data_IF_152363689415
#
_entry.id   IF_152363689415
#
_cell.length_a   1.000
_cell.length_b   1.000
_cell.length_c   1.000
_cell.angle_alpha   90.00
_cell.angle_beta   90.00
_cell.angle_gamma   90.00
#
_symmetry.space_group_name_H-M   'P 1'
#
loop_
_entity.id
_entity.type
_entity.pdbx_description
1 polymer ?
#
# COMPACT_ATOMS: atom_id res chain seq x y z
N UNK A 1 40.98 17.87 17.67
CA UNK A 1 40.31 16.72 16.84
C UNK A 1 38.98 16.67 17.42
N UNK A 2 37.87 17.32 18.28
CA UNK A 2 36.66 17.16 18.68
C UNK A 2 35.32 17.54 17.68
N UNK A 3 35.69 17.95 16.86
CA UNK A 3 34.85 18.78 15.79
C UNK A 3 34.43 17.46 14.81
N UNK A 4 34.80 16.74 14.51
CA UNK A 4 35.18 15.83 13.52
C UNK A 4 33.33 14.62 13.97
N UNK A 5 33.53 14.49 14.89
CA UNK A 5 32.67 13.48 15.58
C UNK A 5 31.63 14.38 15.74
N UNK A 6 31.01 15.29 15.76
CA UNK A 6 29.83 16.30 15.88
C UNK A 6 29.44 16.36 14.91
N UNK A 7 29.89 16.66 13.51
CA UNK A 7 29.48 16.42 12.25
C UNK A 7 29.14 15.14 12.00
N UNK A 8 29.49 14.42 12.33
CA UNK A 8 29.57 13.29 11.63
C UNK A 8 28.42 12.53 12.51
N UNK A 9 27.71 12.80 13.68
CA UNK A 9 26.61 12.58 14.21
C UNK A 9 25.69 13.29 13.93
N UNK A 10 25.62 14.63 13.32
CA UNK A 10 24.63 15.85 12.82
C UNK A 10 24.27 15.10 11.88
N UNK A 11 25.40 14.22 10.95
CA UNK A 11 24.97 13.96 8.91
C UNK A 11 24.46 12.68 9.46
N UNK A 12 24.54 11.77 10.52
CA UNK A 12 23.54 10.60 11.02
C UNK A 12 22.57 11.00 11.06
N UNK A 13 21.91 12.16 12.01
CA UNK A 13 20.79 12.96 11.91
C UNK A 13 20.14 13.35 11.07
N UNK A 14 21.04 14.22 10.46
CA UNK A 14 19.88 14.34 8.91
C UNK A 14 20.09 12.86 7.88
N UNK A 15 21.13 11.88 7.72
CA UNK A 15 20.39 11.25 7.26
C UNK A 15 19.15 9.96 7.68
N UNK A 16 18.67 10.21 8.95
CA UNK A 16 17.96 9.27 9.53
C UNK A 16 16.45 10.06 9.36
N UNK A 17 16.54 11.65 8.87
CA UNK A 17 15.81 12.14 9.01
C UNK A 17 15.22 12.27 7.54
N UNK A 18 16.04 11.59 6.52
CA UNK A 18 15.19 11.36 4.95
C UNK A 18 14.36 10.13 5.27
N UNK A 19 13.40 10.27 5.52
CA UNK A 19 12.05 9.48 5.47
C UNK A 19 12.28 8.93 4.07
N UNK A 20 12.58 7.34 4.01
CA UNK A 20 12.93 6.84 2.70
C UNK A 20 11.41 6.81 2.20
N UNK A 21 10.73 7.99 1.43
CA UNK A 21 9.97 8.41 0.76
C UNK A 21 9.43 7.44 -0.21
N UNK A 22 8.99 6.08 0.17
CA UNK A 22 7.99 5.56 -0.75
C UNK A 22 7.15 6.31 -1.95
N UNK A 23 6.76 6.51 -2.60
CA UNK A 23 5.84 7.30 -3.67
C UNK A 23 4.78 7.04 -3.23
N UNK A 24 3.81 8.25 -3.61
CA UNK A 24 2.43 8.10 -3.63
C UNK A 24 1.58 7.26 -4.63
N UNK A 25 0.97 6.73 -4.40
CA UNK A 25 0.15 5.84 -5.36
C UNK A 25 -0.38 6.29 -5.94
N UNK A 26 -0.65 6.07 -7.62
CA UNK A 26 -2.05 6.98 -8.39
C UNK A 26 -3.13 5.99 -7.95
N UNK A 27 -4.13 6.68 -7.61
CA UNK A 27 -5.24 5.72 -7.41
C UNK A 27 -5.97 5.32 -8.47
N UNK A 28 -6.85 3.95 -8.22
CA UNK A 28 -7.80 3.47 -9.11
C UNK A 28 -9.23 4.94 -8.81
N UNK A 29 -10.57 4.00 -9.46
CA UNK A 29 -11.23 5.25 -9.09
C UNK A 29 -12.87 4.37 -9.51
N UNK A 30 -13.68 4.96 -8.28
CA UNK A 30 -15.06 4.37 -8.39
C UNK A 30 -16.03 5.74 -8.64
N UNK A 31 -16.69 4.92 -9.91
CA UNK A 31 -17.80 6.09 -10.35
C UNK A 31 -19.22 5.56 -9.41
N UNK A 32 -19.86 6.87 -8.88
CA UNK A 32 -20.62 6.62 -8.16
C UNK A 32 -21.75 7.82 -8.61
N UNK A 33 -22.89 7.20 -9.53
CA UNK A 33 -23.78 8.41 -10.27
C UNK A 33 -23.03 10.12 -11.06
N UNK A 34 -23.16 10.54 -10.18
CA UNK A 34 -22.04 11.79 -11.03
C UNK A 34 -20.24 12.13 -10.60
N UNK A 35 -20.30 11.66 -9.04
CA UNK A 35 -18.93 11.73 -8.35
C UNK A 35 -18.16 10.87 -9.10
N UNK A 36 -16.58 10.91 -9.25
CA UNK A 36 -15.87 10.24 -9.63
C UNK A 36 -15.23 10.26 -8.24
N UNK A 37 -14.69 9.14 -7.34
CA UNK A 37 -14.17 8.87 -6.22
C UNK A 37 -12.40 8.01 -6.54
N UNK A 38 -11.72 8.54 -5.66
CA UNK A 38 -10.20 8.19 -5.52
C UNK A 38 -10.33 6.97 -4.72
N UNK A 39 -9.81 5.65 -4.80
CA UNK A 39 -9.76 4.20 -4.14
C UNK A 39 -8.37 4.27 -3.72
N UNK A 40 -8.59 4.31 -2.29
CA UNK A 40 -7.26 3.33 -1.69
C UNK A 40 -7.33 2.61 -1.37
N UNK A 41 -7.24 1.51 -2.89
CA UNK A 41 -7.11 0.01 -2.77
C UNK A 41 -7.05 -0.50 -4.55
N UNK A 42 -6.30 -1.18 -4.96
CA UNK A 42 -6.49 -2.05 -6.26
C UNK A 42 -6.97 -2.99 -6.52
N UNK A 43 -8.15 -3.00 -6.39
CA UNK A 43 -9.43 -4.25 -6.32
C UNK A 43 -8.91 -5.52 -8.07
N UNK A 44 -8.30 -4.95 -9.17
CA UNK A 44 -7.89 -5.69 -10.25
C UNK A 44 -6.27 -6.43 -9.63
N UNK A 45 -5.61 -6.03 -8.46
CA UNK A 45 -4.10 -6.66 -8.87
C UNK A 45 -4.55 -8.72 -8.40
N UNK A 46 -5.41 -9.01 -7.62
CA UNK A 46 -5.65 -10.04 -7.26
C UNK A 46 -6.37 -11.24 -8.65
N UNK A 47 -6.82 -10.28 -9.47
CA UNK A 47 -7.39 -10.32 -10.95
C UNK A 47 -5.78 -11.00 -11.45
N UNK A 48 -5.20 -9.75 -11.48
CA UNK A 48 -3.93 -10.03 -12.87
C UNK A 48 -2.48 -10.93 -12.45
N UNK A 49 -2.84 -11.16 -11.05
CA UNK A 49 -1.84 -12.26 -10.41
C UNK A 49 -1.76 -13.71 -11.08
N UNK A 50 -3.54 -14.22 -11.29
CA UNK A 50 -3.70 -14.61 -12.02
C UNK A 50 -4.36 -14.81 -13.35
N UNK A 51 -4.52 -13.80 -14.09
CA UNK A 51 -4.54 -13.55 -15.53
C UNK A 51 -3.63 -12.32 -15.79
N UNK A 52 -2.18 -12.93 -15.83
CA UNK A 52 -1.19 -11.41 -16.31
C UNK A 52 -1.60 -10.91 -17.79
N UNK A 53 -1.28 -9.64 -17.82
CA UNK A 53 -1.71 -9.19 -18.79
C UNK A 53 -0.57 -9.55 -19.57
N UNK A 54 -0.92 -9.69 -21.65
CA UNK A 54 0.41 -9.40 -22.10
C UNK A 54 1.54 -9.10 -22.30
N UNK A 55 2.74 -9.46 -22.40
CA UNK A 55 3.93 -8.61 -21.99
C UNK A 55 3.91 -7.40 -23.14
N UNK A 56 4.83 -6.14 -22.82
CA UNK A 56 4.30 -4.98 -23.71
C UNK A 56 3.29 -4.47 -23.22
N UNK A 57 2.23 -4.42 -22.93
CA UNK A 57 1.11 -3.76 -22.81
C UNK A 57 1.08 -2.53 -21.65
N UNK A 58 2.43 -2.48 -21.00
CA UNK A 58 2.87 -1.43 -20.50
C UNK A 58 4.44 -0.90 -20.73
N UNK A 59 4.34 0.28 -21.17
CA UNK A 59 5.53 0.98 -22.18
C UNK A 59 6.45 1.36 -21.38
N UNK A 60 5.77 2.15 -20.44
CA UNK A 60 6.77 2.77 -18.98
C UNK A 60 5.85 2.55 -17.59
N UNK A 61 6.70 2.28 -16.79
CA UNK A 61 5.94 2.18 -14.91
C UNK A 61 6.82 3.34 -14.72
N UNK A 62 5.80 3.81 -13.45
CA UNK A 62 6.02 5.15 -12.84
C UNK A 62 6.18 4.34 -11.55
N UNK A 63 7.20 4.63 -10.88
CA UNK A 63 7.00 4.61 -9.75
C UNK A 63 5.85 4.92 -8.53
N UNK A 64 4.88 5.95 -8.63
CA UNK A 64 3.45 6.25 -8.53
C UNK A 64 2.89 5.51 -9.21
N UNK A 65 2.99 4.62 -10.33
CA UNK A 65 2.22 3.72 -11.09
C UNK A 65 2.74 2.14 -11.11
N UNK A 66 3.29 1.80 -10.00
CA UNK A 66 3.84 0.66 -10.19
C UNK A 66 3.16 -0.50 -11.58
N UNK A 67 2.12 -0.66 -10.96
CA UNK A 67 1.38 -2.03 -11.59
C UNK A 67 0.84 -1.38 -12.82
N UNK A 68 1.23 -0.63 -13.89
CA UNK A 68 0.78 0.36 -15.19
C UNK A 68 -0.38 0.47 -15.34
N UNK A 69 -1.57 0.78 -14.85
CA UNK A 69 -2.37 1.14 -15.19
C UNK A 69 -3.12 1.66 -14.30
N UNK A 70 -4.53 2.36 -14.45
CA UNK A 70 -5.77 2.93 -13.72
C UNK A 70 -6.74 2.52 -14.18
N UNK A 71 -7.50 2.34 -13.13
CA UNK A 71 -9.11 1.25 -13.50
C UNK A 71 -9.88 1.90 -12.92
N UNK A 72 -11.00 2.10 -13.46
CA UNK A 72 -12.21 2.99 -13.05
C UNK A 72 -13.40 1.78 -13.13
N UNK A 73 -13.88 2.08 -11.70
CA UNK A 73 -15.27 0.73 -11.30
C UNK A 73 -15.89 1.99 -11.37
N UNK A 74 -17.62 1.10 -11.42
CA UNK A 74 -19.13 1.40 -10.85
C UNK A 74 -19.98 0.21 -10.66
N UNK A 75 -20.76 0.70 -9.87
CA UNK A 75 -21.76 -0.46 -9.09
C UNK A 75 -22.72 -0.41 -10.23
N UNK A 76 -23.13 -1.34 -10.60
CA UNK A 76 -24.35 -1.44 -11.38
C UNK A 76 -25.22 -2.41 -11.58
N UNK A 77 -26.30 -2.73 -10.96
CA UNK A 77 -27.45 -3.80 -11.21
C UNK A 77 -26.45 -4.62 -9.82
N UNK A 78 -25.99 -3.74 -8.10
CA UNK A 78 -25.67 -4.23 -7.35
C UNK A 78 -24.30 -4.89 -7.81
N UNK A 79 -23.55 -5.06 -8.59
CA UNK A 79 -22.34 -5.71 -9.22
C UNK A 79 -20.97 -4.79 -9.42
N UNK A 80 -20.19 -5.15 -8.66
CA UNK A 80 -18.84 -4.05 -8.82
C UNK A 80 -18.61 -4.36 -10.53
N UNK A 81 -18.62 -3.68 -11.22
CA UNK A 81 -18.14 -3.49 -12.75
C UNK A 81 -17.04 -2.94 -13.10
N UNK A 82 -15.82 -3.09 -13.90
CA UNK A 82 -14.56 -2.44 -14.36
C UNK A 82 -15.73 -1.49 -15.42
N UNK A 83 -15.74 -0.15 -15.31
CA UNK A 83 -16.14 0.57 -16.38
C UNK A 83 -15.02 0.59 -17.47
N UNK A 84 -13.56 0.82 -16.83
CA UNK A 84 -12.65 1.25 -18.03
C UNK A 84 -11.04 0.54 -17.14
N UNK A 85 -9.95 0.21 -18.47
CA UNK A 85 -8.74 0.49 -17.44
C UNK A 85 -7.90 1.07 -18.27
N UNK A 86 -7.04 1.70 -18.17
CA UNK A 86 -6.20 2.61 -19.36
C UNK A 86 -4.71 2.50 -18.70
N UNK A 87 -3.82 2.54 -19.53
CA UNK A 87 -2.45 3.30 -19.39
C UNK A 87 -2.00 4.43 -19.39
N UNK A 88 -0.99 4.83 -19.11
CA UNK A 88 -0.67 6.70 -19.48
C UNK A 88 0.28 6.07 -20.58
N UNK A 89 0.29 6.75 -21.62
CA UNK A 89 1.58 7.06 -22.80
C UNK A 89 2.28 8.89 -22.37
N UNK A 90 3.06 8.58 -22.30
CA UNK A 90 4.15 9.87 -22.36
C UNK A 90 4.33 10.23 -23.67
N UNK A 91 3.98 11.41 -24.22
CA UNK A 91 5.13 11.68 -25.37
C UNK A 91 5.43 13.37 -25.56
N UNK A 92 6.15 13.74 -26.68
CA UNK A 92 6.28 15.45 -27.11
C UNK A 92 5.06 15.95 -27.72
N UNK A 93 4.39 17.15 -27.79
CA UNK A 93 4.12 17.37 -28.81
C UNK A 93 5.14 17.99 -29.85
N UNK A 94 4.08 18.83 -30.83
CA UNK A 94 4.56 19.38 -31.80
C UNK A 94 5.80 20.86 -31.15
N UNK A 95 5.43 21.18 -30.26
CA UNK A 95 6.44 22.21 -29.14
C UNK A 95 7.33 22.05 -28.32
N UNK A 96 7.60 19.98 -28.82
CA UNK A 96 8.31 19.92 -27.49
C UNK A 96 8.24 19.36 -25.92
N UNK A 97 6.63 20.08 -25.69
CA UNK A 97 6.15 19.79 -24.52
C UNK A 97 5.93 18.33 -23.90
N UNK A 98 6.05 17.88 -22.86
CA UNK A 98 5.96 16.55 -22.02
C UNK A 98 4.22 16.87 -22.00
N UNK A 99 3.74 15.34 -22.31
CA UNK A 99 2.57 15.38 -22.60
C UNK A 99 1.79 14.19 -21.85
N UNK A 100 1.32 13.86 -21.53
CA UNK A 100 0.60 12.25 -21.24
C UNK A 100 -1.08 12.28 -21.58
N UNK A 101 -1.52 10.83 -21.52
CA UNK A 101 -2.97 10.66 -22.53
C UNK A 101 -2.98 9.14 -22.12
N UNK A 102 -4.07 9.13 -21.87
CA UNK A 102 -4.94 7.88 -20.98
C UNK A 102 -5.36 7.06 -22.41
N UNK A 103 -4.82 5.53 -22.33
CA UNK A 103 -5.01 4.78 -23.27
C UNK A 103 -5.42 3.53 -22.87
N UNK A 104 -7.08 3.66 -23.28
CA UNK A 104 -7.73 2.26 -22.60
C UNK A 104 -7.23 1.07 -23.16
N UNK A 105 -7.28 0.15 -22.25
CA UNK A 105 -6.51 -1.13 -22.59
C UNK A 105 -7.84 -2.58 -22.24
N UNK A 106 -9.06 -2.00 -21.96
CA UNK A 106 -10.03 -2.65 -21.60
C UNK A 106 -9.79 -4.05 -22.76
N UNK A 107 -10.43 -3.53 -24.05
CA UNK A 107 -10.15 -4.92 -24.55
C UNK A 107 -9.27 -6.08 -24.66
N UNK A 108 -7.83 -5.29 -24.45
CA UNK A 108 -6.58 -6.21 -24.03
C UNK A 108 -7.17 -7.34 -22.69
N UNK A 109 -7.42 -6.36 -21.58
CA UNK A 109 -7.97 -6.70 -20.44
C UNK A 109 -8.46 -8.06 -20.19
N UNK A 110 -9.77 -7.67 -20.70
CA UNK A 110 -11.11 -8.08 -20.82
C UNK A 110 -11.65 -8.72 -22.37
N UNK A 111 -11.18 -9.07 -23.42
CA UNK A 111 -11.90 -9.48 -24.33
C UNK A 111 -12.71 -9.10 -24.81
N UNK A 112 -13.07 -8.13 -24.71
CA UNK A 112 -14.15 -7.40 -25.47
C UNK A 112 -15.67 -8.09 -24.50
N UNK A 113 -15.51 -8.31 -23.53
CA UNK A 113 -16.37 -8.72 -22.36
C UNK A 113 -17.01 -7.27 -21.78
N UNK A 114 -18.43 -6.84 -21.85
CA UNK A 114 -18.92 -5.51 -21.67
C UNK A 114 -19.27 -5.60 -20.13
N UNK A 115 -19.20 -4.72 -19.34
CA UNK A 115 -19.69 -4.45 -18.23
C UNK A 115 -18.57 -5.95 -17.03
N UNK A 116 -17.70 -5.77 -16.99
CA UNK A 116 -16.13 -6.99 -16.52
C UNK A 116 -17.26 -7.07 -15.02
N UNK A 117 -17.74 -7.86 -14.50
CA UNK A 117 -18.38 -8.09 -13.23
C UNK A 117 -16.98 -8.88 -12.49
N UNK A 118 -16.44 -7.74 -11.09
CA UNK A 118 -15.40 -8.40 -10.16
C UNK A 118 -15.71 -9.48 -9.54
N UNK A 119 -16.06 -11.01 -9.82
CA UNK A 119 -16.55 -11.54 -9.24
C UNK A 119 -15.88 -12.28 -8.09
N UNK A 120 -14.65 -11.87 -8.42
CA UNK A 120 -13.23 -12.45 -7.49
C UNK A 120 -12.78 -11.94 -6.52
N UNK A 121 -13.85 -10.42 -6.06
CA UNK A 121 -13.24 -9.20 -5.48
C UNK A 121 -14.29 -9.37 -3.91
N UNK A 122 -13.25 -9.20 -2.91
CA UNK A 122 -14.04 -9.48 -1.46
C UNK A 122 -13.37 -8.61 -0.62
N UNK A 123 -13.72 -7.46 -0.42
CA UNK A 123 -13.17 -6.43 0.29
C UNK A 123 -14.17 -5.07 0.33
N UNK A 124 -13.27 -4.21 1.16
CA UNK A 124 -13.66 -2.90 1.27
C UNK A 124 -13.31 -1.69 0.38
N UNK A 125 -14.50 -0.94 -0.63
CA UNK A 125 -13.41 0.07 -1.54
C UNK A 125 -13.34 1.04 -0.77
N UNK A 126 -11.82 1.88 -0.41
CA UNK A 126 -12.29 2.73 0.55
C UNK A 126 -11.78 4.02 -0.33
N UNK A 127 -12.90 5.08 -0.24
CA UNK A 127 -12.99 6.37 -0.43
C UNK A 127 -12.64 7.66 0.43
N UNK A 128 -11.23 8.10 0.21
CA UNK A 128 -11.34 9.39 0.74
C UNK A 128 -12.08 10.90 0.41
N UNK A 129 -12.12 11.66 1.27
CA UNK A 129 -13.33 12.27 0.57
C UNK A 129 -13.19 13.90 2.27
N UNK A 130 -13.09 14.94 1.36
CA UNK A 130 -13.04 16.14 2.07
C UNK A 130 -11.38 16.52 2.13
N UNK A 131 -10.64 17.26 2.68
CA UNK A 131 -9.95 17.68 2.42
C UNK A 131 -8.78 16.95 2.96
N UNK A 132 -7.20 17.22 2.33
CA UNK A 132 -6.14 16.52 2.50
C UNK A 132 -5.85 16.91 4.03
N UNK A 133 -5.53 16.26 5.58
CA UNK A 133 -5.51 16.38 6.82
C UNK A 133 -3.48 16.24 6.50
N UNK A 134 -2.94 15.12 6.16
CA UNK A 134 -1.99 14.96 6.30
C UNK A 134 -1.46 14.08 5.07
N UNK A 135 -0.01 14.91 4.46
CA UNK A 135 0.70 14.06 2.77
C UNK A 135 1.39 12.94 3.96
N UNK A 136 1.43 12.00 3.33
CA UNK A 136 2.10 11.17 3.43
C UNK A 136 2.84 10.09 2.07
N UNK A 137 4.18 10.26 1.57
CA UNK A 137 4.68 10.02 0.73
C UNK A 137 5.22 8.54 0.90
N UNK A 138 3.96 7.87 0.85
CA UNK A 138 3.96 6.12 0.95
C UNK A 138 2.48 5.65 0.56
N UNK A 139 2.10 4.56 -0.62
CA UNK A 139 1.63 4.47 -1.16
C UNK A 139 -0.07 4.94 -0.80
N UNK A 140 -1.59 4.30 0.10
CA UNK A 140 -2.41 5.31 0.12
C UNK A 140 -2.63 5.44 1.97
N UNK A 141 -1.43 5.91 2.73
CA UNK A 141 -1.40 6.23 3.59
C UNK A 141 -1.65 7.92 4.17
N UNK A 142 -1.60 8.93 2.87
CA UNK A 142 -2.29 10.46 3.34
C UNK A 142 -3.52 9.98 3.92
N UNK A 143 -3.56 10.91 4.71
CA UNK A 143 -5.01 11.40 6.05
C UNK A 143 -5.75 12.48 5.46
N UNK A 144 -7.25 12.06 5.23
CA UNK A 144 -8.20 12.94 4.96
C UNK A 144 -9.20 13.07 5.65
N UNK A 145 -9.86 13.95 5.55
CA UNK A 145 -11.16 14.51 6.60
C UNK A 145 -11.69 13.27 6.93
N UNK A 146 -12.40 12.54 5.72
CA UNK A 146 -13.30 11.80 6.03
C UNK A 146 -13.60 10.94 4.91
N UNK A 147 -13.76 9.33 5.05
CA UNK A 147 -13.70 7.95 3.88
C UNK A 147 -15.07 7.47 3.90
N UNK A 148 -15.01 7.46 2.20
CA UNK A 148 -16.96 6.65 2.30
C UNK A 148 -15.80 4.80 2.10
N UNK A 149 -16.77 4.06 2.97
CA UNK A 149 -16.51 2.74 2.59
C UNK A 149 -17.51 1.53 1.82
N UNK A 150 -16.64 0.88 1.17
CA UNK A 150 -18.79 0.13 -0.03
C UNK A 150 -17.79 -0.93 0.18
N UNK A 151 -18.71 -1.85 0.78
CA UNK A 151 -18.11 -3.43 1.54
C UNK A 151 -18.52 -4.64 0.29
N UNK A 152 -17.85 -5.14 -0.57
CA UNK A 152 -18.60 -5.82 -1.76
C UNK A 152 -18.20 -7.34 -1.22
N UNK A 153 -18.72 -8.69 -1.64
CA UNK A 153 -18.43 -9.50 -1.32
C UNK A 153 -18.72 -10.76 -2.52
N UNK A 154 -17.81 -11.31 -3.33
CA UNK A 154 -17.90 -11.92 -4.34
C UNK A 154 -18.54 -11.30 -5.27
N UNK A 155 -17.66 -10.20 -5.39
CA UNK A 155 -18.46 -8.83 -6.96
C UNK A 155 -19.33 -8.06 -6.34
N UNK A 156 -20.16 -8.87 -5.69
CA UNK A 156 -21.51 -7.88 -5.08
C UNK A 156 -21.49 -6.78 -4.12
N UNK A 157 -21.57 -5.99 -4.30
CA UNK A 157 -22.25 -4.57 -3.40
C UNK A 157 -23.23 -4.78 -2.01
N UNK A 158 -22.69 -4.73 -1.21
CA UNK A 158 -23.50 -5.04 0.46
C UNK A 158 -24.40 -4.19 1.11
N UNK A 159 -23.08 -2.92 1.43
CA UNK A 159 -23.90 -2.04 2.15
C UNK A 159 -22.09 -0.65 2.19
N UNK A 160 -22.82 0.10 2.76
CA UNK A 160 -21.47 1.51 3.08
C UNK A 160 -21.76 2.20 3.88
N UNK A 161 -20.93 2.82 4.08
CA UNK A 161 -20.26 3.64 5.37
C UNK A 161 -19.87 4.86 5.16
N UNK A 162 -19.73 5.26 5.79
CA UNK A 162 -19.49 7.02 5.89
C UNK A 162 -18.82 7.18 7.17
N UNK A 163 -17.27 7.62 7.64
CA UNK A 163 -16.39 7.90 8.13
C UNK A 163 -16.05 8.80 8.50
N UNK A 164 -15.65 9.53 9.83
CA UNK A 164 -14.64 10.60 9.63
C UNK A 164 -13.51 9.89 9.78
N UNK A 165 -12.88 10.68 10.16
CA UNK A 165 -10.57 10.34 9.85
C UNK A 165 -10.93 9.51 11.22
N UNK A 166 -11.42 9.65 12.12
CA UNK A 166 -11.48 9.07 13.66
C UNK A 166 -12.28 7.90 13.61
N UNK A 167 -13.29 7.82 13.34
CA UNK A 167 -13.99 7.03 13.26
C UNK A 167 -13.24 5.72 12.47
N UNK A 168 -12.92 5.62 11.26
CA UNK A 168 -11.80 5.03 10.63
C UNK A 168 -10.79 4.57 11.09
N UNK A 169 -9.76 5.17 12.05
CA UNK A 169 -8.73 4.86 12.58
C UNK A 169 -9.45 3.65 13.67
N UNK A 170 -10.48 4.42 14.15
CA UNK A 170 -11.25 3.37 14.91
C UNK A 170 -11.73 2.60 14.66
N UNK A 171 -12.55 1.95 13.40
CA UNK A 171 -12.02 0.56 12.72
C UNK A 171 -11.27 -0.04 12.14
N UNK A 172 -9.97 0.26 12.39
CA UNK A 172 -9.05 -0.27 11.50
C UNK A 172 -8.22 -0.66 12.62
N UNK A 173 -8.11 0.10 13.96
CA UNK A 173 -7.72 -0.45 15.53
C UNK A 173 -8.34 -2.09 15.57
N UNK A 174 -9.50 -1.41 15.37
CA UNK A 174 -10.67 -2.82 15.41
C UNK A 174 -10.36 -3.93 15.03
N UNK A 175 -10.32 -4.13 13.90
CA UNK A 175 -9.99 -4.93 13.17
C UNK A 175 -8.82 -5.76 13.31
N UNK A 176 -7.34 -4.70 13.55
CA UNK A 176 -6.06 -5.26 13.87
C UNK A 176 -6.34 -6.15 15.33
N UNK A 177 -7.16 -5.73 15.90
CA UNK A 177 -7.22 -6.21 17.32
C UNK A 177 -7.65 -7.43 17.06
N UNK A 178 -8.56 -7.41 16.24
CA UNK A 178 -9.08 -8.64 16.00
C UNK A 178 -8.22 -9.99 15.21
N UNK A 179 -7.78 -9.29 14.25
CA UNK A 179 -6.49 -10.18 13.51
C UNK A 179 -5.45 -10.64 14.62
N UNK A 180 -5.03 -9.57 15.64
CA UNK A 180 -4.15 -10.23 16.37
C UNK A 180 -4.67 -11.44 17.66
N UNK A 181 -5.77 -11.78 17.60
CA UNK A 181 -6.18 -13.09 18.26
C UNK A 181 -6.46 -14.49 18.02
N UNK A 182 -5.43 -13.98 16.24
CA UNK A 182 -5.84 -15.29 15.36
C UNK A 182 -4.72 -15.87 15.14
N UNK A 183 -4.69 -17.12 15.56
CA UNK A 183 -3.40 -18.33 14.59
C UNK A 183 -2.54 -17.68 13.33
N UNK A 184 -3.51 -16.96 12.23
CA UNK A 184 -2.76 -16.65 10.98
C UNK A 184 -1.89 -15.35 11.89
N UNK A 185 -2.05 -14.68 12.73
CA UNK A 185 -1.32 -13.35 12.79
C UNK A 185 -0.57 -14.33 13.78
N UNK A 186 -0.14 -14.78 14.54
CA UNK A 186 1.18 -15.53 14.90
C UNK A 186 2.45 -15.72 14.11
N UNK A 187 1.21 -16.73 13.01
CA UNK A 187 2.01 -17.25 12.07
C UNK A 187 2.84 -16.23 11.39
N UNK A 188 2.27 -15.28 11.04
CA UNK A 188 2.60 -14.09 10.20
C UNK A 188 3.60 -13.33 10.82
N UNK A 189 3.52 -13.15 11.60
CA UNK A 189 4.82 -12.40 12.84
C UNK A 189 5.61 -12.95 12.93
N UNK A 190 5.74 -14.37 12.88
CA UNK A 190 7.35 -15.23 13.46
C UNK A 190 7.77 -14.75 11.41
N UNK A 191 7.02 -15.12 10.50
CA UNK A 191 7.54 -15.36 9.31
C UNK A 191 8.10 -13.88 8.84
N UNK A 192 7.09 -12.54 9.49
CA UNK A 192 8.21 -11.24 9.10
C UNK A 192 9.15 -10.87 10.10
N UNK A 193 9.23 -11.61 11.28
CA UNK A 193 9.91 -11.61 11.99
C UNK A 193 11.63 -11.91 11.71
N UNK A 194 11.39 -13.28 10.70
CA UNK A 194 12.69 -13.97 10.31
C UNK A 194 12.70 -13.43 8.87
N UNK A 195 12.10 -12.55 7.81
CA UNK A 195 12.18 -11.94 6.99
C UNK A 195 13.22 -10.73 7.37
N UNK A 196 12.68 -10.34 8.45
CA UNK A 196 13.72 -9.03 8.86
C UNK A 196 15.01 -9.39 8.98
N UNK A 197 15.09 -9.97 9.64
CA UNK A 197 16.66 -10.64 10.40
C UNK A 197 17.07 -11.22 8.96
N UNK A 198 16.87 -11.63 8.31
CA UNK A 198 17.23 -12.07 7.21
C UNK A 198 17.91 -10.98 6.04
N UNK A 199 16.67 -9.74 5.48
CA UNK A 199 17.03 -9.11 5.53
C UNK A 199 18.42 -8.00 6.00
N UNK A 200 18.54 -7.78 7.01
CA UNK A 200 19.23 -7.20 8.25
C UNK A 200 20.36 -7.80 8.03
N UNK A 201 20.57 -9.07 7.83
CA UNK A 201 22.12 -9.90 7.54
C UNK A 201 22.46 -9.55 6.24
N UNK A 202 21.83 -9.74 5.30
CA UNK A 202 21.94 -9.25 3.59
C UNK A 202 22.28 -7.40 3.59
N UNK A 203 21.64 -6.90 4.57
CA UNK A 203 22.17 -5.03 4.09
C UNK A 203 23.70 -5.26 4.75
N UNK A 204 23.95 -5.91 6.29
CA UNK A 204 25.05 -6.15 7.03
C UNK A 204 26.67 -6.81 5.68
N UNK A 205 25.63 -7.57 4.69
CA UNK A 205 26.88 -8.03 3.69
C UNK A 205 27.70 -7.21 3.13
N UNK A 206 26.46 -6.10 2.51
CA UNK A 206 26.78 -4.85 1.84
C UNK A 206 27.40 -3.97 2.32
N UNK A 207 27.08 -3.51 3.08
CA UNK A 207 27.12 -1.99 4.09
C UNK A 207 28.43 -2.73 5.43
N UNK A 208 29.51 -3.07 5.29
CA UNK A 208 30.90 -2.91 5.72
C UNK A 208 30.62 -2.53 7.27
N UNK A 209 30.78 -1.18 7.13
CA UNK A 209 30.79 -0.06 8.32
C UNK A 209 29.52 -0.43 9.33
N UNK A 210 28.17 -0.02 8.95
CA UNK A 210 27.02 -1.15 9.74
C UNK A 210 27.25 -2.40 10.34
N UNK A 211 27.86 -3.90 9.67
CA UNK A 211 28.73 -4.74 10.43
C UNK A 211 29.38 -4.57 11.26
N UNK A 212 30.38 -3.76 11.23
CA UNK A 212 31.42 -3.45 12.17
C UNK A 212 31.03 -2.63 13.82
N UNK A 213 29.73 -1.87 13.10
CA UNK A 213 29.44 -1.31 14.10
C UNK A 213 28.16 -2.13 15.42
N UNK A 214 27.42 -2.90 14.44
CA UNK A 214 26.48 -4.04 15.15
C UNK A 214 27.55 -4.94 15.49
N UNK A 215 28.65 -5.36 15.11
CA UNK A 215 29.59 -6.35 15.97
C UNK A 215 30.18 -5.83 17.13
N UNK A 216 30.81 -4.43 17.39
CA UNK A 216 31.07 -4.01 17.95
C UNK A 216 29.75 -3.82 19.67
N UNK A 217 28.75 -3.38 19.17
CA UNK A 217 27.73 -3.76 20.12
C UNK A 217 27.55 -4.86 20.22
N UNK A 218 27.23 -6.49 19.62
CA UNK A 218 27.23 -7.28 20.31
C UNK A 218 28.63 -7.89 20.76
N UNK A 219 29.86 -7.44 20.71
CA UNK A 219 31.27 -7.63 21.63
C UNK A 219 30.80 -7.61 23.01
N UNK A 220 30.37 -6.22 23.40
CA UNK A 220 30.55 -5.17 24.74
C UNK A 220 29.13 -6.12 25.55
N UNK A 221 28.05 -6.15 24.83
CA UNK A 221 26.84 -7.15 25.40
C UNK A 221 26.24 -8.20 24.56
N UNK A 222 26.19 -9.08 24.55
CA UNK A 222 25.65 -10.02 23.56
C UNK A 222 24.02 -10.37 23.69
N UNK A 223 23.80 -10.29 24.94
CA UNK A 223 22.61 -10.85 25.67
C UNK A 223 21.86 -9.19 25.70
N UNK A 224 21.83 -8.58 26.03
CA UNK A 224 21.48 -7.08 25.87
C UNK A 224 21.32 -6.88 24.58
N UNK A 225 21.97 -6.76 23.40
CA UNK A 225 22.19 -6.49 22.16
C UNK A 225 21.47 -7.45 21.11
N UNK A 226 21.08 -9.08 21.38
CA UNK A 226 19.82 -9.57 20.76
C UNK A 226 18.70 -9.67 21.23
N UNK A 227 18.26 -8.90 22.56
CA UNK A 227 17.46 -8.71 23.32
C UNK A 227 16.65 -7.62 22.97
N UNK A 228 17.44 -6.58 22.31
CA UNK A 228 17.01 -5.21 22.16
C UNK A 228 16.70 -5.30 20.49
N UNK A 229 16.97 -5.90 19.91
CA UNK A 229 17.15 -6.33 18.54
C UNK A 229 15.80 -7.11 18.16
N UNK A 230 15.59 -8.18 19.16
CA UNK A 230 14.23 -9.10 18.76
C UNK A 230 13.52 -8.20 19.21
N UNK A 231 13.58 -7.56 20.18
CA UNK A 231 11.98 -6.19 20.20
C UNK A 231 11.92 -5.30 18.89
N UNK A 232 13.25 -4.97 18.35
CA UNK A 232 13.05 -4.35 17.32
C UNK A 232 11.97 -4.74 16.03
N UNK A 233 12.65 -6.22 16.30
CA UNK A 233 11.92 -7.19 14.77
C UNK A 233 10.31 -7.14 15.06
N UNK A 234 10.50 -7.50 16.09
CA UNK A 234 8.93 -7.63 16.37
C UNK A 234 8.12 -6.58 16.53
N UNK A 235 8.59 -5.71 17.01
CA UNK A 235 7.78 -4.17 17.09
C UNK A 235 7.84 -3.48 15.18
N UNK A 236 8.80 -4.03 14.41
CA UNK A 236 8.52 -3.59 13.12
C UNK A 236 7.60 -4.23 12.16
N UNK A 237 7.63 -5.70 12.86
CA UNK A 237 6.74 -7.22 12.27
C UNK A 237 5.20 -6.49 12.68
N UNK A 238 5.05 -5.78 13.54
CA UNK A 238 3.47 -5.85 13.95
C UNK A 238 3.25 -3.98 13.27
N UNK A 239 4.01 -3.41 13.06
CA UNK A 239 3.94 -2.39 12.01
C UNK A 239 3.49 -2.80 10.67
N UNK A 240 3.84 -3.71 10.37
CA UNK A 240 4.02 -4.10 8.96
C UNK A 240 2.68 -4.72 8.73
N UNK A 241 2.81 -5.67 9.58
CA UNK A 241 1.16 -6.82 9.72
C UNK A 241 0.01 -5.41 9.93
N UNK A 242 0.64 -4.42 10.59
CA UNK A 242 -0.75 -3.41 11.29
C UNK A 242 -1.00 -3.00 9.60
N UNK A 243 -0.42 -2.17 9.14
CA UNK A 243 -0.33 -1.24 7.87
C UNK A 243 -1.21 -2.38 6.69
N UNK A 244 -0.74 -3.58 6.52
CA UNK A 244 -0.95 -4.36 5.53
C UNK A 244 -2.95 -5.05 5.89
N UNK A 245 -2.53 -5.08 7.28
CA UNK A 245 -4.39 -6.07 7.39
C UNK A 245 -5.18 -4.70 7.57
N UNK A 246 -5.02 -3.26 7.71
CA UNK A 246 -5.70 -1.92 7.64
C UNK A 246 -5.93 -1.70 6.30
N UNK A 247 -4.88 -1.78 5.46
CA UNK A 247 -5.41 -1.52 4.03
C UNK A 247 -6.17 -2.47 3.06
N UNK A 248 -6.53 -3.80 3.90
CA UNK A 248 -7.08 -4.84 3.34
C UNK A 248 -8.06 -5.40 4.13
N UNK A 249 -8.78 -4.02 4.80
CA UNK A 249 -10.47 -4.84 5.26
C UNK A 249 -11.57 -5.47 4.32
N UNK A 250 -12.07 -6.50 5.06
CA UNK A 250 -12.92 -7.06 4.03
C UNK A 250 -14.04 -6.91 4.65
N UNK A 251 -14.19 -6.55 5.24
CA UNK A 251 -15.81 -6.37 6.09
C UNK A 251 -15.61 -4.91 7.09
N UNK A 252 -16.85 -3.66 6.99
CA UNK A 252 -17.36 -2.98 7.47
C UNK A 252 -17.63 -3.07 8.87
N UNK A 253 -18.04 -3.92 9.25
CA UNK A 253 -18.55 -4.57 10.29
C UNK A 253 -17.75 -4.86 11.05
N UNK A 254 -17.62 -4.70 12.08
CA UNK A 254 -16.53 -5.82 13.41
C UNK A 254 -17.56 -6.52 14.21
N UNK A 255 -18.37 -7.43 14.01
CA UNK A 255 -19.12 -8.09 14.72
C UNK A 255 -17.93 -9.31 15.71
N UNK A 256 -18.57 -8.53 16.74
CA UNK A 256 -18.14 -9.05 18.62
C UNK A 256 -17.85 -10.23 18.43
#
# INVERSE_FOLDING_TARGET
>A
MRINKIFILVSLIIFSLNKISATAQAPDYLIIEKDTLKLHCNPLETYFEKNPLPDNTFTTISTGLWRGYIAYFKIKNNKLIVDNIYKIRYYKDEQGNHKEELISIYNIAFKEIKDFECNFYNGVLICPRGELIEYVHMGYSSVYENYSLFEIKDGNYIKERHLSNQEFIDLKLKHFQKYRESDEYKTKLAETVDMLKESEKDFEKDFKDIRKENNKKRKQNKYLYEKEKEIEYRKSAEGFLFFFTTNNIKTIDITN
#
